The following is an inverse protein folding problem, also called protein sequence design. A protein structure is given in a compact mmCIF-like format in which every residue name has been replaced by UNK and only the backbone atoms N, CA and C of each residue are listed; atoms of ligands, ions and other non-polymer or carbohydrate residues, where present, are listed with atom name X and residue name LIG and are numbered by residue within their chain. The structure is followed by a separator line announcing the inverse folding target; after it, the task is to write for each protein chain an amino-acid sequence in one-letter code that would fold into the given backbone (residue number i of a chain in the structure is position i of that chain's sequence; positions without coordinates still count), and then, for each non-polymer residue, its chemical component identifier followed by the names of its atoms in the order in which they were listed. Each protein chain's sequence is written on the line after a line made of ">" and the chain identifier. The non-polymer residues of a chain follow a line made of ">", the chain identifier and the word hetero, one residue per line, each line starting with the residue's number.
data_IF_850447877083
#
_entry.id   IF_850447877083
#
_cell.length_a   1.000
_cell.length_b   1.000
_cell.length_c   1.000
_cell.angle_alpha   90.00
_cell.angle_beta   90.00
_cell.angle_gamma   90.00
#
_symmetry.space_group_name_H-M   'P 1'
#
loop_
_entity.id
_entity.type
_entity.pdbx_description
1 polymer ?
#
# COMPACT_ATOMS: atom_id res chain seq x y z
N UNK A 1 -4.30 -7.57 -1.50
CA UNK A 1 -3.00 -7.59 -0.82
C UNK A 1 -3.15 -9.12 0.07
N UNK A 2 -2.63 -9.83 -0.80
CA UNK A 2 -2.46 -11.19 0.35
C UNK A 2 -0.64 -11.41 0.64
N UNK A 3 -0.27 -11.64 1.87
CA UNK A 3 1.19 -12.03 2.22
C UNK A 3 1.50 -13.30 2.50
N UNK A 4 2.72 -13.50 3.19
CA UNK A 4 3.00 -14.85 3.23
C UNK A 4 4.10 -14.54 4.71
N UNK A 5 4.48 -14.59 6.06
CA UNK A 5 5.18 -14.21 6.57
C UNK A 5 6.14 -15.51 6.92
N UNK A 6 7.37 -15.73 7.10
CA UNK A 6 8.40 -16.57 6.98
C UNK A 6 9.84 -16.58 7.89
N UNK A 7 10.19 -17.60 8.06
CA UNK A 7 11.82 -17.71 8.86
C UNK A 7 12.36 -18.57 8.13
N UNK A 8 13.76 -17.61 7.97
CA UNK A 8 14.84 -17.72 6.81
C UNK A 8 15.64 -18.62 7.66
N UNK A 9 15.68 -19.99 7.50
CA UNK A 9 16.87 -21.30 8.35
C UNK A 9 18.49 -20.88 7.56
N UNK A 10 18.40 -20.31 6.61
CA UNK A 10 19.26 -20.12 5.24
C UNK A 10 19.56 -18.98 4.77
N UNK A 11 20.59 -18.43 4.78
CA UNK A 11 20.63 -17.27 3.95
C UNK A 11 21.28 -16.94 2.31
N UNK A 12 21.67 -18.58 2.28
CA UNK A 12 22.49 -18.95 0.92
C UNK A 12 21.18 -19.51 -0.01
N UNK A 13 20.38 -20.48 0.93
CA UNK A 13 18.77 -20.51 -0.20
C UNK A 13 17.85 -19.70 -0.57
N UNK A 14 18.36 -18.80 0.73
CA UNK A 14 17.06 -17.47 0.45
C UNK A 14 17.08 -16.57 -0.52
N UNK A 15 18.63 -16.87 -0.81
CA UNK A 15 19.16 -15.98 -2.09
C UNK A 15 18.47 -16.94 -3.28
N UNK A 16 19.00 -18.02 -3.01
CA UNK A 16 18.10 -18.67 -4.10
C UNK A 16 17.24 -18.55 -4.82
N UNK A 17 16.05 -18.66 -3.78
CA UNK A 17 14.67 -18.25 -3.60
C UNK A 17 15.06 -17.07 -4.13
N UNK A 18 15.51 -15.96 -3.98
CA UNK A 18 15.41 -14.65 -4.09
C UNK A 18 15.58 -14.77 -5.82
N UNK A 19 16.19 -15.29 -6.09
CA UNK A 19 16.79 -15.33 -7.86
C UNK A 19 15.15 -16.42 -8.36
N UNK A 20 14.61 -17.32 -7.82
CA UNK A 20 13.44 -17.92 -8.25
C UNK A 20 12.30 -16.58 -8.43
N UNK A 21 12.02 -16.11 -7.38
CA UNK A 21 10.96 -14.44 -7.09
C UNK A 21 11.31 -13.67 -8.04
N UNK A 22 12.31 -13.22 -8.41
CA UNK A 22 12.81 -12.61 -9.30
C UNK A 22 12.18 -12.66 -10.88
N UNK A 23 12.23 -14.25 -11.16
CA UNK A 23 11.96 -14.58 -12.51
C UNK A 23 10.71 -14.91 -12.25
N UNK A 24 9.78 -15.31 -11.11
CA UNK A 24 8.29 -15.08 -11.39
C UNK A 24 8.19 -13.58 -11.73
N UNK A 25 8.21 -12.97 -10.93
CA UNK A 25 8.29 -11.15 -11.79
C UNK A 25 8.51 -10.99 -13.01
N UNK A 26 9.91 -11.72 -13.73
CA UNK A 26 10.33 -11.47 -14.84
C UNK A 26 9.31 -11.73 -15.79
N UNK A 27 8.71 -13.06 -16.02
CA UNK A 27 7.99 -13.78 -16.84
C UNK A 27 6.57 -13.17 -17.27
N UNK A 28 6.08 -12.29 -15.55
CA UNK A 28 4.90 -11.79 -15.83
C UNK A 28 4.87 -10.23 -16.35
N UNK A 29 6.02 -9.97 -17.18
CA UNK A 29 6.47 -8.61 -17.41
C UNK A 29 5.51 -8.60 -19.20
N UNK A 30 5.02 -7.51 -19.60
CA UNK A 30 5.10 -7.29 -21.09
C UNK A 30 6.40 -7.56 -21.86
N UNK A 31 6.88 -8.60 -22.82
CA UNK A 31 8.09 -8.52 -23.24
C UNK A 31 8.80 -9.29 -22.94
N UNK A 32 8.58 -10.10 -21.87
CA UNK A 32 9.37 -11.33 -21.09
C UNK A 32 9.96 -12.11 -22.58
N UNK A 33 11.05 -12.37 -22.99
CA UNK A 33 11.55 -13.23 -23.98
C UNK A 33 12.18 -14.48 -23.53
N UNK A 34 11.81 -15.65 -23.80
CA UNK A 34 12.19 -16.93 -23.33
C UNK A 34 13.99 -16.88 -23.74
N UNK A 35 14.60 -17.38 -23.10
CA UNK A 35 16.03 -17.91 -23.28
C UNK A 35 16.62 -18.31 -25.01
N UNK A 36 16.86 -17.37 -25.18
CA UNK A 36 17.11 -17.79 -27.29
C UNK A 36 18.04 -18.85 -26.82
N UNK A 37 19.10 -19.39 -26.18
CA UNK A 37 19.46 -20.69 -26.43
C UNK A 37 20.87 -20.06 -26.14
N UNK A 38 21.99 -20.99 -26.88
CA UNK A 38 23.20 -20.89 -26.88
C UNK A 38 23.73 -19.94 -27.99
N UNK A 39 24.80 -19.09 -27.23
CA UNK A 39 24.92 -18.37 -28.94
C UNK A 39 26.35 -18.70 -29.65
N UNK A 40 26.44 -19.22 -30.66
CA UNK A 40 28.01 -19.18 -31.53
C UNK A 40 28.07 -18.57 -32.05
N UNK A 41 29.88 -18.20 -32.25
CA UNK A 41 30.34 -17.37 -33.52
C UNK A 41 31.01 -18.36 -34.48
N UNK A 42 29.84 -19.11 -35.00
CA UNK A 42 30.54 -20.07 -35.75
C UNK A 42 31.23 -19.91 -37.18
N UNK A 43 31.49 -18.28 -37.03
CA UNK A 43 32.64 -18.25 -38.49
C UNK A 43 33.85 -18.20 -37.65
N UNK A 44 34.60 -18.34 -36.49
CA UNK A 44 35.76 -18.86 -35.59
C UNK A 44 35.63 -19.95 -35.05
N UNK A 45 35.09 -20.75 -35.06
CA UNK A 45 35.11 -22.06 -34.84
C UNK A 45 35.94 -23.12 -35.08
N UNK A 46 36.69 -24.01 -34.70
CA UNK A 46 37.54 -25.05 -35.38
C UNK A 46 36.36 -26.34 -35.73
N UNK A 47 36.78 -27.81 -36.65
CA UNK A 47 35.28 -28.04 -36.78
C UNK A 47 35.01 -29.09 -35.05
N UNK A 48 36.12 -29.35 -34.59
CA UNK A 48 35.45 -30.55 -33.12
C UNK A 48 35.13 -29.14 -32.29
N UNK A 49 35.03 -27.93 -32.27
CA UNK A 49 34.38 -26.42 -31.44
C UNK A 49 32.89 -26.51 -32.11
N UNK A 50 32.54 -26.87 -33.85
CA UNK A 50 31.47 -26.94 -34.95
C UNK A 50 30.75 -28.31 -33.93
N UNK A 51 31.23 -29.53 -33.69
CA UNK A 51 30.86 -30.85 -33.24
C UNK A 51 29.66 -30.46 -32.08
N UNK A 52 31.20 -30.00 -30.88
CA UNK A 52 30.57 -30.04 -29.33
C UNK A 52 29.15 -28.98 -29.47
N UNK A 53 29.45 -27.47 -30.30
CA UNK A 53 28.31 -26.81 -30.27
C UNK A 53 27.02 -27.21 -30.99
N UNK A 54 27.21 -28.19 -31.99
CA UNK A 54 25.80 -29.18 -32.35
C UNK A 54 25.08 -29.70 -31.56
N UNK A 55 26.16 -30.25 -30.79
CA UNK A 55 25.63 -31.15 -29.53
C UNK A 55 24.59 -30.28 -28.47
N UNK A 56 25.06 -29.51 -28.12
CA UNK A 56 24.70 -28.54 -27.69
C UNK A 56 23.58 -28.07 -28.22
N UNK A 57 23.28 -27.64 -28.38
CA UNK A 57 22.00 -26.65 -29.72
C UNK A 57 21.26 -27.58 -29.57
N UNK A 58 21.12 -28.87 -30.23
CA UNK A 58 20.69 -30.37 -30.30
C UNK A 58 19.94 -30.66 -28.80
N UNK A 59 20.55 -30.10 -27.68
CA UNK A 59 20.35 -30.72 -26.28
C UNK A 59 19.23 -29.78 -26.03
N UNK A 60 19.77 -28.28 -26.39
CA UNK A 60 18.94 -27.67 -26.01
C UNK A 60 17.50 -27.51 -26.86
N UNK A 61 17.38 -27.30 -28.07
CA UNK A 61 15.85 -27.53 -29.19
C UNK A 61 15.41 -28.81 -28.76
N UNK A 62 16.03 -30.17 -28.28
CA UNK A 62 15.19 -31.16 -27.67
C UNK A 62 14.73 -31.04 -26.19
N UNK A 63 15.17 -29.70 -25.40
CA UNK A 63 14.61 -30.41 -23.95
C UNK A 63 13.54 -28.64 -24.29
N UNK A 64 12.48 -28.90 -23.53
CA UNK A 64 11.39 -27.82 -23.54
C UNK A 64 12.14 -26.76 -22.54
N UNK A 65 11.55 -25.32 -23.13
CA UNK A 65 12.03 -24.28 -22.03
C UNK A 65 12.01 -24.25 -20.98
N UNK A 66 10.82 -24.75 -20.48
CA UNK A 66 10.47 -24.59 -18.67
C UNK A 66 11.22 -25.59 -18.14
N UNK A 67 11.58 -26.57 -19.26
CA UNK A 67 12.91 -27.82 -18.25
C UNK A 67 14.37 -27.09 -17.89
N UNK A 68 14.83 -26.49 -19.17
CA UNK A 68 15.66 -26.11 -18.99
C UNK A 68 15.79 -24.46 -17.66
N UNK A 69 14.38 -23.81 -17.58
CA UNK A 69 14.31 -22.81 -16.52
C UNK A 69 13.88 -23.36 -15.75
N UNK A 70 13.39 -25.01 -15.10
CA UNK A 70 13.82 -25.20 -13.65
C UNK A 70 14.87 -25.63 -13.37
N UNK A 71 15.84 -26.15 -14.35
CA UNK A 71 17.11 -26.53 -14.09
C UNK A 71 17.99 -25.58 -13.53
N UNK A 72 17.98 -24.44 -14.18
CA UNK A 72 18.78 -23.17 -13.96
C UNK A 72 18.58 -22.50 -12.71
N UNK A 73 17.27 -22.74 -12.12
CA UNK A 73 16.43 -21.62 -11.33
C UNK A 73 16.52 -22.58 -10.18
N UNK A 74 15.96 -23.75 -9.92
CA UNK A 74 15.66 -24.67 -8.89
C UNK A 74 16.76 -25.16 -8.72
N UNK A 75 17.58 -25.13 -7.28
CA UNK A 75 19.05 -25.87 -7.14
C UNK A 75 18.68 -27.30 -6.71
N UNK A 76 19.57 -27.93 -6.82
CA UNK A 76 19.27 -29.27 -6.59
C UNK A 76 18.69 -29.90 -5.31
N UNK A 77 18.94 -29.12 -4.06
CA UNK A 77 18.41 -29.81 -2.69
C UNK A 77 16.78 -29.33 -2.79
N UNK A 78 16.40 -28.82 -3.77
CA UNK A 78 15.31 -28.18 -3.79
C UNK A 78 14.36 -29.12 -4.81
N UNK A 79 15.04 -28.93 -5.65
CA UNK A 79 14.47 -30.25 -7.07
C UNK A 79 14.04 -31.87 -6.29
N UNK A 80 14.89 -32.04 -5.29
CA UNK A 80 14.94 -33.71 -4.47
C UNK A 80 13.45 -33.40 -3.25
N UNK A 81 13.65 -32.39 -3.44
CA UNK A 81 12.50 -31.54 -1.84
C UNK A 81 11.51 -31.74 -2.62
N UNK A 82 11.05 -31.24 -4.08
CA UNK A 82 9.93 -31.21 -4.79
C UNK A 82 9.39 -32.54 -5.50
N UNK A 83 10.28 -33.09 -5.80
CA UNK A 83 10.06 -34.51 -6.16
C UNK A 83 9.84 -35.00 -5.32
N UNK A 84 10.18 -35.31 -3.72
CA UNK A 84 9.19 -36.33 -2.80
C UNK A 84 8.13 -35.86 -2.08
N UNK A 85 8.03 -34.25 -2.81
CA UNK A 85 6.36 -33.93 -2.41
C UNK A 85 5.89 -34.35 -3.32
N UNK A 86 5.84 -34.17 -4.44
CA UNK A 86 5.29 -34.56 -5.47
C UNK A 86 4.68 -36.35 -6.02
N UNK A 87 6.15 -36.96 -5.81
CA UNK A 87 5.79 -38.62 -5.28
C UNK A 87 4.77 -38.84 -4.19
N UNK A 88 4.44 -37.88 -2.95
CA UNK A 88 3.60 -37.97 -1.78
C UNK A 88 2.34 -37.66 -2.54
N UNK A 89 2.04 -36.49 -3.07
CA UNK A 89 0.77 -36.18 -3.65
C UNK A 89 0.69 -37.35 -4.66
N UNK A 90 0.75 -37.45 -5.63
CA UNK A 90 0.93 -38.41 -6.51
C UNK A 90 -0.16 -39.98 -5.86
N UNK A 91 0.98 -40.12 -4.67
CA UNK A 91 0.51 -41.13 -4.22
C UNK A 91 -1.20 -41.27 -3.67
N UNK A 92 -1.94 -40.24 -2.78
CA UNK A 92 -2.52 -39.50 -2.67
C UNK A 92 -4.06 -38.96 -3.77
N UNK A 93 -3.29 -38.97 -4.74
CA UNK A 93 -3.88 -39.13 -6.12
C UNK A 93 -4.53 -40.22 -6.68
N UNK A 94 -3.97 -40.90 -6.26
CA UNK A 94 -4.17 -42.87 -7.36
C UNK A 94 -4.49 -42.85 -8.49
N UNK A 95 -5.60 -42.41 -9.01
CA UNK A 95 -6.09 -42.49 -10.70
C UNK A 95 -6.30 -41.05 -10.97
N UNK A 96 -6.64 -39.63 -10.32
CA UNK A 96 -6.77 -38.59 -11.13
C UNK A 96 -5.77 -37.96 -11.53
N UNK A 97 -4.49 -38.06 -11.87
CA UNK A 97 -3.76 -37.74 -13.11
C UNK A 97 -2.04 -37.95 -12.03
N UNK A 98 -0.84 -37.96 -12.82
CA UNK A 98 0.36 -37.94 -12.80
C UNK A 98 1.13 -36.45 -12.62
N UNK A 99 1.21 -35.83 -11.59
CA UNK A 99 1.95 -34.71 -11.57
C UNK A 99 3.61 -34.89 -11.48
N UNK A 100 4.25 -33.71 -12.48
CA UNK A 100 5.69 -34.01 -12.22
C UNK A 100 6.01 -32.74 -11.94
N UNK A 101 7.30 -32.80 -11.53
CA UNK A 101 7.92 -31.35 -10.93
C UNK A 101 7.86 -29.85 -11.47
N UNK A 102 7.81 -30.53 -12.57
CA UNK A 102 7.73 -29.38 -13.59
C UNK A 102 6.14 -28.70 -13.44
N UNK A 103 5.38 -29.33 -13.28
CA UNK A 103 3.98 -28.87 -13.34
C UNK A 103 3.40 -27.96 -11.56
N UNK A 104 4.99 -27.83 -10.73
CA UNK A 104 4.82 -27.31 -9.77
C UNK A 104 5.56 -25.90 -10.11
N UNK A 105 6.64 -26.30 -10.91
CA UNK A 105 7.14 -24.85 -11.95
C UNK A 105 6.63 -24.08 -12.80
N UNK A 106 5.65 -24.55 -13.82
CA UNK A 106 4.42 -24.24 -14.68
C UNK A 106 3.67 -23.70 -13.95
N UNK A 107 3.32 -24.09 -12.39
CA UNK A 107 2.22 -23.58 -11.35
C UNK A 107 2.77 -22.01 -10.83
N UNK A 108 4.16 -22.02 -10.42
CA UNK A 108 4.67 -21.04 -10.05
C UNK A 108 4.91 -19.79 -11.35
N UNK A 109 5.56 -20.05 -12.72
CA UNK A 109 5.17 -19.20 -13.43
C UNK A 109 3.66 -19.23 -13.78
N UNK A 110 3.20 -19.88 -14.45
CA UNK A 110 1.79 -18.91 -15.02
C UNK A 110 0.73 -19.83 -14.38
N UNK A 111 0.59 -20.16 -13.07
CA UNK A 111 -0.93 -21.01 -12.23
C UNK A 111 -1.04 -20.07 -11.13
N UNK A 112 0.10 -19.31 -10.86
CA UNK A 112 0.34 -18.55 -9.72
C UNK A 112 -0.53 -17.19 -10.11
N UNK A 113 -1.47 -17.32 -9.95
CA UNK A 113 -2.44 -16.42 -10.89
C UNK A 113 -2.43 -14.72 -9.61
N UNK A 114 -0.92 -14.36 -9.69
CA UNK A 114 -0.79 -13.18 -8.70
C UNK A 114 0.45 -12.56 -9.40
N UNK A 115 -0.10 -10.91 -8.93
CA UNK A 115 1.30 -9.93 -9.16
C UNK A 115 2.14 -9.86 -7.79
N UNK A 116 3.26 -10.17 -8.09
CA UNK A 116 4.39 -10.35 -7.03
C UNK A 116 4.61 -9.19 -6.60
N UNK A 117 4.07 -8.53 -5.28
CA UNK A 117 4.36 -7.10 -4.95
C UNK A 117 5.73 -6.79 -4.47
N UNK A 118 5.76 -7.83 -3.35
CA UNK A 118 7.22 -7.43 -2.56
C UNK A 118 7.65 -8.37 -2.09
N UNK A 119 8.82 -8.43 -1.96
CA UNK A 119 9.65 -10.14 -1.08
C UNK A 119 10.60 -8.81 -0.01
N UNK A 120 10.81 -8.83 1.06
CA UNK A 120 11.43 -7.99 2.21
C UNK A 120 11.67 -8.67 3.02
N UNK A 121 12.94 -8.62 3.88
CA UNK A 121 13.38 -9.38 4.89
C UNK A 121 13.00 -8.34 5.95
N UNK A 122 12.42 -8.63 6.72
CA UNK A 122 12.16 -7.97 8.29
C UNK A 122 13.56 -7.62 9.28
N UNK A 123 13.81 -8.78 9.34
CA UNK A 123 15.51 -9.00 10.01
C UNK A 123 16.33 -10.13 9.36
N UNK A 124 17.64 -10.72 9.63
CA UNK A 124 18.18 -12.18 9.49
C UNK A 124 17.45 -13.31 9.28
N UNK A 125 16.43 -13.16 9.80
CA UNK A 125 15.88 -14.62 10.80
C UNK A 125 14.03 -14.53 9.94
N UNK A 126 13.85 -13.64 9.55
CA UNK A 126 12.16 -13.38 9.22
C UNK A 126 12.06 -12.51 7.94
N UNK A 127 11.30 -12.87 7.18
CA UNK A 127 10.85 -11.97 5.79
C UNK A 127 9.26 -12.33 5.78
N UNK A 128 8.84 -11.40 4.59
CA UNK A 128 7.87 -11.48 4.34
C UNK A 128 7.69 -11.14 2.59
N UNK A 129 6.79 -12.18 1.73
CA UNK A 129 6.35 -11.74 0.42
C UNK A 129 4.88 -11.45 0.69
N UNK A 130 4.91 -10.13 -0.28
CA UNK A 130 3.30 -9.70 -0.42
C UNK A 130 2.96 -10.17 -1.87
N UNK A 131 2.15 -9.68 -2.27
CA UNK A 131 1.61 -10.44 -3.64
C UNK A 131 0.14 -9.89 -3.87
N UNK A 132 -1.09 -9.61 -4.72
CA UNK A 132 -1.93 -9.05 -5.00
C UNK A 132 -2.67 -9.96 -6.35
N UNK A 133 -4.06 -9.86 -6.26
CA UNK A 133 -4.54 -11.09 -7.02
C UNK A 133 -5.63 -10.19 -7.60
N UNK A 134 -6.63 -10.30 -8.89
CA UNK A 134 -7.56 -9.65 -9.24
C UNK A 134 -8.75 -10.56 -8.99
N UNK A 135 -8.10 -11.54 -8.66
CA UNK A 135 -9.01 -13.28 -8.79
C UNK A 135 -9.09 -13.39 -7.00
N UNK A 136 -10.79 -13.32 -6.50
CA UNK A 136 -10.99 -13.51 -5.18
C UNK A 136 -12.52 -14.25 -5.52
N UNK A 137 -12.33 -15.41 -4.43
CA UNK A 137 -11.11 -16.12 -3.42
C UNK A 137 -9.69 -16.90 -4.10
N UNK A 138 -8.97 -16.49 -3.95
CA UNK A 138 -7.63 -16.94 -3.69
C UNK A 138 -6.99 -18.00 -3.49
N UNK A 139 -7.17 -19.17 -4.41
CA UNK A 139 -6.89 -20.75 -4.03
C UNK A 139 -5.58 -20.65 -4.62
N UNK A 140 -4.86 -22.02 -3.87
CA UNK A 140 -3.70 -22.83 -4.26
C UNK A 140 -2.32 -21.81 -3.90
N UNK A 141 -2.61 -21.15 -2.50
CA UNK A 141 -1.00 -20.97 -1.49
C UNK A 141 -0.58 -21.92 -1.61
N UNK A 142 -0.49 -23.14 -1.24
CA UNK A 142 0.16 -24.75 -0.78
C UNK A 142 1.18 -24.72 -1.43
N UNK A 143 0.86 -25.07 -3.02
CA UNK A 143 2.19 -25.03 -3.88
C UNK A 143 3.26 -23.90 -3.67
N UNK A 144 3.00 -22.73 -3.46
CA UNK A 144 4.17 -22.08 -3.21
C UNK A 144 4.66 -22.20 -2.00
N UNK A 145 3.67 -22.63 -0.32
CA UNK A 145 3.77 -22.88 0.99
C UNK A 145 5.06 -23.87 0.48
N UNK A 146 5.06 -24.94 0.02
CA UNK A 146 6.01 -25.91 -0.41
C UNK A 146 6.92 -25.78 -1.03
N UNK A 147 6.92 -24.64 -2.27
CA UNK A 147 8.42 -23.88 -2.82
C UNK A 147 8.83 -23.44 -1.77
N UNK A 148 8.32 -22.51 -0.64
CA UNK A 148 9.33 -22.00 0.22
C UNK A 148 10.03 -22.69 0.99
N UNK A 149 9.37 -24.34 1.39
CA UNK A 149 10.05 -24.89 2.02
C UNK A 149 10.85 -25.70 1.54
N UNK A 150 10.88 -25.94 0.04
CA UNK A 150 12.09 -26.87 -0.92
C UNK A 150 13.36 -25.89 -0.45
N UNK A 151 13.14 -23.99 -0.33
CA UNK A 151 14.17 -23.37 -0.14
C UNK A 151 14.86 -22.77 1.29
N UNK A 152 14.58 -23.98 2.72
CA UNK A 152 14.93 -23.87 4.15
C UNK A 152 14.18 -22.71 4.15
N UNK A 153 13.09 -22.21 3.53
CA UNK A 153 12.21 -20.90 3.89
C UNK A 153 10.51 -21.28 5.05
N UNK A 154 10.42 -21.42 5.83
CA UNK A 154 9.76 -21.62 6.96
C UNK A 154 7.96 -20.79 7.24
N UNK A 155 7.41 -21.03 6.17
CA UNK A 155 5.96 -20.25 6.42
C UNK A 155 5.65 -20.40 8.07
N UNK A 156 5.04 -19.48 8.41
CA UNK A 156 4.54 -18.80 9.57
C UNK A 156 3.47 -18.19 9.95
N UNK A 157 2.84 -17.78 8.84
CA UNK A 157 2.18 -17.00 8.85
C UNK A 157 1.32 -16.71 7.28
N UNK A 158 0.33 -16.38 7.27
CA UNK A 158 -0.41 -15.64 5.30
C UNK A 158 -1.83 -15.29 6.03
N UNK A 159 -2.10 -13.97 4.65
CA UNK A 159 -2.93 -13.72 4.94
C UNK A 159 -3.69 -14.23 3.41
N UNK A 160 -4.57 -15.07 2.96
CA UNK A 160 -5.07 -16.09 2.03
C UNK A 160 -6.02 -15.00 1.18
N UNK A 161 -6.87 -13.94 1.72
CA UNK A 161 -7.86 -13.07 1.34
C UNK A 161 -9.02 -12.84 2.46
N UNK A 162 -9.34 -14.02 3.18
CA UNK A 162 -10.02 -14.37 4.21
C UNK A 162 -9.92 -13.94 5.35
N UNK A 163 -9.05 -14.29 6.11
CA UNK A 163 -8.34 -14.13 6.93
C UNK A 163 -7.04 -14.37 7.69
N UNK A 164 -6.21 -13.68 8.28
CA UNK A 164 -5.12 -14.25 8.89
C UNK A 164 -4.97 -16.17 9.47
N UNK A 165 -3.85 -16.60 8.66
CA UNK A 165 -3.61 -17.78 9.08
C UNK A 165 -2.40 -18.07 10.04
N UNK A 166 -1.90 -18.90 10.97
CA UNK A 166 -1.01 -19.09 11.81
C UNK A 166 -0.50 -20.97 10.95
N UNK A 167 0.58 -20.48 10.31
CA UNK A 167 0.98 -21.77 10.20
C UNK A 167 1.61 -22.86 11.17
N UNK A 168 1.62 -24.29 11.22
CA UNK A 168 2.23 -24.95 11.97
C UNK A 168 2.13 -26.13 11.21
N UNK A 169 3.68 -26.39 10.90
CA UNK A 169 4.57 -27.92 10.53
C UNK A 169 4.70 -28.94 11.02
N UNK A 170 3.73 -29.93 11.06
CA UNK A 170 3.57 -31.19 11.47
C UNK A 170 4.91 -32.03 10.74
N UNK A 171 5.10 -31.88 9.29
CA UNK A 171 6.48 -32.61 8.53
C UNK A 171 7.13 -31.33 7.63
N UNK A 172 7.80 -31.89 6.72
CA UNK A 172 8.29 -31.54 5.62
C UNK A 172 6.87 -31.40 4.65
N UNK A 173 5.37 -32.13 4.62
CA UNK A 173 5.00 -31.99 3.64
C UNK A 173 3.58 -31.53 4.52
N UNK A 174 3.66 -31.78 5.35
CA UNK A 174 1.68 -31.68 6.32
C UNK A 174 2.06 -30.37 7.22
N UNK A 175 1.17 -29.41 7.13
CA UNK A 175 0.76 -28.47 7.79
C UNK A 175 -0.50 -28.28 8.60
N UNK A 176 -0.90 -27.61 9.09
CA UNK A 176 -2.08 -27.24 9.50
C UNK A 176 -2.44 -25.43 9.70
N UNK A 177 -3.48 -24.97 9.09
CA UNK A 177 -3.64 -23.39 9.06
C UNK A 177 -4.68 -23.12 10.03
N UNK A 178 -3.91 -22.50 11.22
CA UNK A 178 -5.26 -22.07 12.37
C UNK A 178 -5.36 -20.59 11.79
N UNK A 179 -6.89 -20.48 11.62
CA UNK A 179 -7.37 -18.88 11.70
C UNK A 179 -7.08 -18.07 12.97
N UNK A 180 -6.70 -16.47 12.78
CA UNK A 180 -6.46 -16.06 13.77
C UNK A 180 -7.38 -14.33 13.73
N UNK A 181 -8.80 -15.03 14.14
CA UNK A 181 -10.11 -13.55 13.83
C UNK A 181 -9.60 -12.67 14.10
N UNK A 182 -8.74 -12.06 15.58
CA UNK A 182 -8.19 -10.90 16.22
C UNK A 182 -7.72 -10.45 14.80
N UNK A 183 -6.30 -10.62 14.48
CA UNK A 183 -5.17 -10.31 13.52
C UNK A 183 -5.92 -10.01 12.23
N UNK A 184 -6.97 -10.80 12.15
CA UNK A 184 -7.78 -10.73 10.99
C UNK A 184 -8.70 -9.26 10.68
N UNK A 185 -9.35 -9.05 12.25
CA UNK A 185 -10.25 -7.99 12.46
C UNK A 185 -9.18 -6.37 12.49
N UNK A 186 -7.97 -6.41 13.09
CA UNK A 186 -6.99 -5.73 12.73
C UNK A 186 -6.62 -5.23 11.12
N UNK A 187 -5.85 -5.96 10.32
CA UNK A 187 -6.14 -5.91 9.39
C UNK A 187 -6.39 -5.14 8.23
N UNK A 188 -8.29 -5.56 8.78
CA UNK A 188 -9.03 -5.33 8.03
C UNK A 188 -9.22 -3.81 8.47
N UNK A 189 -9.61 -3.35 9.55
CA UNK A 189 -9.33 -2.03 10.26
C UNK A 189 -8.32 -1.58 9.47
N UNK A 190 -6.88 -1.86 9.07
CA UNK A 190 -6.07 -1.27 8.38
C UNK A 190 -5.98 -0.91 7.03
N UNK A 191 -6.29 -1.84 6.37
CA UNK A 191 -6.74 -1.54 5.25
C UNK A 191 -7.89 -1.12 4.92
N UNK A 192 -9.63 -0.63 5.83
CA UNK A 192 -10.35 -0.39 5.58
C UNK A 192 -10.03 1.54 5.63
N UNK A 193 -8.79 1.68 6.33
CA UNK A 193 -8.11 3.08 6.65
C UNK A 193 -7.46 3.59 5.21
N UNK A 194 -7.03 2.88 4.12
CA UNK A 194 -6.22 3.02 3.02
C UNK A 194 -7.02 2.97 1.89
N UNK A 195 -8.27 2.42 2.00
CA UNK A 195 -9.26 2.21 0.96
C UNK A 195 -10.16 3.21 0.13
N UNK A 196 -9.16 3.82 -1.18
CA UNK A 196 -9.88 5.02 -1.77
C UNK A 196 -11.50 5.04 -2.00
N UNK A 197 -11.69 3.74 -2.35
CA UNK A 197 -13.23 3.66 -2.53
C UNK A 197 -14.30 3.49 -1.19
N UNK A 198 -13.75 3.60 0.05
CA UNK A 198 -14.60 4.19 1.27
C UNK A 198 -15.06 5.98 0.97
N UNK A 199 -16.51 6.28 0.64
CA UNK A 199 -17.00 7.22 0.26
C UNK A 199 -16.43 8.84 1.87
N UNK A 200 -15.38 9.38 1.70
CA UNK A 200 -14.56 9.97 2.57
C UNK A 200 -15.69 10.40 3.73
N UNK A 201 -15.87 10.05 5.34
CA UNK A 201 -17.28 10.34 5.92
C UNK A 201 -16.53 11.36 7.24
N UNK A 202 -17.00 12.62 6.87
CA UNK A 202 -16.70 13.37 8.25
C UNK A 202 -17.85 12.85 9.40
N UNK A 203 -17.26 13.29 10.75
CA UNK A 203 -18.04 13.18 11.61
C UNK A 203 -18.71 14.14 11.95
N UNK A 204 -20.03 14.19 12.60
CA UNK A 204 -20.85 15.54 12.86
C UNK A 204 -20.34 16.70 13.78
N UNK A 205 -19.88 16.48 14.43
CA UNK A 205 -18.77 17.86 14.87
C UNK A 205 -18.84 18.37 14.06
N UNK A 206 -17.16 18.01 13.27
CA UNK A 206 -16.66 18.30 12.01
C UNK A 206 -17.59 19.43 11.06
N UNK A 207 -18.84 18.58 10.62
CA UNK A 207 -19.53 19.49 9.46
C UNK A 207 -19.99 20.77 10.50
N UNK A 208 -20.62 20.61 11.85
CA UNK A 208 -21.17 21.30 12.51
C UNK A 208 -20.46 22.68 12.78
N UNK A 209 -18.92 22.42 13.08
CA UNK A 209 -18.35 23.63 12.97
C UNK A 209 -17.63 24.23 11.96
N UNK A 210 -17.79 23.15 10.84
CA UNK A 210 -17.66 24.32 9.23
C UNK A 210 -18.89 25.27 8.72
N UNK A 211 -20.17 24.54 9.34
CA UNK A 211 -21.15 25.42 8.96
C UNK A 211 -21.25 26.89 9.89
N UNK A 212 -21.00 26.34 11.32
CA UNK A 212 -21.13 27.44 11.80
C UNK A 212 -20.11 28.90 11.58
N UNK A 213 -18.68 28.23 11.20
CA UNK A 213 -17.60 28.81 10.66
C UNK A 213 -18.31 29.66 8.85
N UNK A 214 -19.03 29.49 8.60
CA UNK A 214 -19.10 29.78 7.01
C UNK A 214 -20.46 30.96 7.67
N UNK A 215 -21.21 30.91 8.58
CA UNK A 215 -22.32 31.36 8.83
C UNK A 215 -21.55 32.67 9.64
N UNK A 216 -21.13 32.42 10.47
CA UNK A 216 -20.25 33.84 11.34
C UNK A 216 -19.45 34.31 10.58
N UNK A 217 -18.83 33.85 9.60
CA UNK A 217 -17.78 35.01 8.42
C UNK A 217 -18.61 35.53 7.75
N UNK A 218 -19.51 34.85 7.42
CA UNK A 218 -20.80 35.40 5.87
C UNK A 218 -21.56 36.74 6.94
N UNK A 219 -21.49 36.69 8.08
CA UNK A 219 -22.56 37.78 8.66
C UNK A 219 -21.60 38.80 9.62
N UNK A 220 -20.53 37.94 9.64
CA UNK A 220 -19.23 39.28 9.91
C UNK A 220 -18.83 39.88 8.61
N UNK A 221 -18.78 39.31 7.12
CA UNK A 221 -18.72 39.97 6.32
C UNK A 221 -19.33 41.10 5.61
N UNK A 222 -20.65 40.84 5.89
CA UNK A 222 -21.86 41.46 5.49
C UNK A 222 -22.13 42.90 6.58
N UNK A 223 -21.86 42.60 8.22
CA UNK A 223 -21.66 43.53 8.80
C UNK A 223 -20.83 45.08 8.73
N UNK A 224 -19.74 44.44 8.37
CA UNK A 224 -18.95 45.50 7.46
C UNK A 224 -19.29 46.01 6.07
N UNK A 225 -19.61 45.63 5.59
CA UNK A 225 -20.42 46.17 4.20
C UNK A 225 -21.33 47.48 4.67
N UNK A 226 -22.38 46.73 5.35
CA UNK A 226 -23.56 47.23 4.94
C UNK A 226 -23.97 48.17 6.59
N UNK A 227 -23.18 48.05 7.50
CA UNK A 227 -23.29 48.63 9.06
C UNK A 227 -21.93 48.99 9.34
N UNK A 228 -21.08 49.53 8.31
CA UNK A 228 -19.56 49.87 8.62
C UNK A 228 -19.31 51.14 9.32
N UNK A 229 -20.63 51.67 9.42
CA UNK A 229 -20.81 53.41 9.94
C UNK A 229 -20.90 53.01 11.30
N UNK A 230 -21.78 52.10 11.99
CA UNK A 230 -22.13 51.50 12.86
C UNK A 230 -20.81 50.87 13.72
N UNK A 231 -20.30 49.95 12.80
CA UNK A 231 -18.98 48.80 13.62
C UNK A 231 -17.98 50.18 13.82
N UNK A 232 -17.92 51.01 12.87
CA UNK A 232 -16.97 52.11 13.21
C UNK A 232 -17.03 52.71 14.27
N UNK A 233 -17.94 53.20 14.81
CA UNK A 233 -18.00 54.10 15.96
C UNK A 233 -18.15 53.10 17.31
N UNK A 234 -18.10 51.64 17.06
CA UNK A 234 -17.68 50.86 18.19
C UNK A 234 -16.68 50.20 18.53
N UNK A 235 -15.42 51.55 17.70
CA UNK A 235 -13.74 51.17 18.06
C UNK A 235 -13.15 52.55 18.71
N UNK A 236 -12.47 52.40 20.00
CA UNK A 236 -12.32 53.87 20.53
C UNK A 236 -11.29 54.57 19.95
N UNK A 237 -10.78 54.23 18.42
CA UNK A 237 -10.07 55.29 18.07
C UNK A 237 -11.02 55.20 16.12
N UNK A 238 -12.48 54.64 16.21
CA UNK A 238 -12.44 54.57 14.70
C UNK A 238 -11.47 53.61 13.62
N UNK A 239 -12.35 52.99 12.91
CA UNK A 239 -11.86 51.96 11.38
C UNK A 239 -12.20 52.99 10.63
N UNK A 240 -10.87 53.43 9.61
CA UNK A 240 -11.18 53.79 8.87
C UNK A 240 -12.02 52.80 7.28
N UNK A 241 -12.60 53.81 6.61
CA UNK A 241 -13.31 52.50 5.49
C UNK A 241 -12.55 51.26 4.95
N UNK A 242 -11.58 51.87 4.01
CA UNK A 242 -10.22 51.28 3.21
C UNK A 242 -10.26 49.85 4.58
N UNK A 243 -10.21 49.94 5.89
CA UNK A 243 -9.82 48.93 7.09
C UNK A 243 -11.10 48.08 6.88
N UNK A 244 -12.24 48.47 7.23
CA UNK A 244 -13.33 47.75 6.82
C UNK A 244 -13.63 47.05 5.96
N UNK A 245 -13.39 47.63 4.57
CA UNK A 245 -13.09 46.74 3.29
C UNK A 245 -12.28 45.83 3.24
N UNK A 246 -11.04 45.96 3.78
CA UNK A 246 -10.07 45.10 3.56
C UNK A 246 -10.60 43.50 5.08
N UNK A 247 -10.97 44.04 6.13
CA UNK A 247 -11.72 43.53 7.14
C UNK A 247 -13.05 42.26 6.34
N UNK A 248 -13.90 42.41 5.06
CA UNK A 248 -15.08 42.02 4.75
C UNK A 248 -14.59 41.04 3.95
N UNK A 249 -13.45 41.77 3.08
CA UNK A 249 -12.73 40.85 1.83
C UNK A 249 -12.34 39.66 3.08
N UNK A 250 -11.64 39.58 4.09
CA UNK A 250 -11.32 38.91 4.92
C UNK A 250 -12.33 37.45 5.20
N UNK A 251 -13.43 38.30 5.56
CA UNK A 251 -14.60 37.52 6.18
C UNK A 251 -14.98 36.67 4.89
N UNK A 252 -14.86 37.29 3.68
CA UNK A 252 -15.30 36.48 2.35
C UNK A 252 -14.47 35.10 2.16
N UNK A 253 -12.88 35.58 2.00
CA UNK A 253 -12.16 34.86 1.84
C UNK A 253 -12.18 33.49 2.91
N UNK A 254 -12.46 33.66 4.72
CA UNK A 254 -12.78 32.91 5.46
C UNK A 254 -13.93 32.15 4.80
N UNK A 255 -15.15 32.58 4.18
CA UNK A 255 -15.79 31.69 3.61
C UNK A 255 -15.18 30.53 3.05
N UNK A 256 -14.69 31.07 1.85
CA UNK A 256 -14.04 30.65 0.91
C UNK A 256 -13.08 29.16 1.56
N UNK A 257 -12.65 29.61 2.05
CA UNK A 257 -11.38 28.69 3.18
C UNK A 257 -12.21 27.13 3.87
N UNK A 258 -13.37 27.92 4.81
CA UNK A 258 -14.24 26.64 5.07
C UNK A 258 -15.20 26.04 4.36
N UNK A 259 -14.95 26.70 3.27
CA UNK A 259 -16.40 25.35 1.37
C UNK A 259 -14.90 24.93 1.05
N UNK A 260 -13.43 25.21 1.65
CA UNK A 260 -12.47 24.37 1.07
C UNK A 260 -12.16 23.15 1.78
N UNK A 261 -12.17 23.47 3.05
CA UNK A 261 -12.61 22.19 3.94
C UNK A 261 -13.22 21.20 4.17
N UNK A 262 -14.59 22.52 3.79
CA UNK A 262 -15.77 21.04 3.45
C UNK A 262 -15.46 20.66 2.21
N UNK A 263 -14.58 20.68 1.24
CA UNK A 263 -14.01 19.72 0.15
C UNK A 263 -12.98 18.84 0.36
N UNK A 264 -12.27 19.17 1.48
CA UNK A 264 -11.67 18.24 1.39
C UNK A 264 -10.03 18.63 1.78
N UNK A 265 -10.08 20.06 1.48
CA UNK A 265 -8.96 20.57 0.77
C UNK A 265 -8.25 21.46 2.41
N UNK A 266 -6.38 21.07 2.53
CA UNK A 266 -5.58 21.50 3.28
C UNK A 266 -5.71 23.09 3.14
N UNK A 267 -5.35 23.47 2.23
CA UNK A 267 -5.02 25.02 1.83
C UNK A 267 -6.39 25.98 2.53
N UNK A 268 -7.35 25.05 2.61
CA UNK A 268 -8.44 26.08 3.43
C UNK A 268 -8.05 26.24 4.34
N UNK A 269 -6.87 25.51 5.58
CA UNK A 269 -6.97 25.59 6.56
C UNK A 269 -6.00 26.36 7.14
N UNK A 270 -4.90 26.33 6.13
CA UNK A 270 -3.42 27.23 6.04
C UNK A 270 -3.76 28.79 5.69
N UNK A 271 -5.04 28.59 4.92
CA UNK A 271 -5.68 29.74 4.04
C UNK A 271 -6.26 30.79 5.35
N UNK A 272 -7.11 30.10 6.43
CA UNK A 272 -7.59 30.37 7.53
C UNK A 272 -6.70 30.63 8.73
N UNK A 273 -5.61 30.25 8.84
CA UNK A 273 -4.25 30.59 9.56
C UNK A 273 -3.84 31.71 9.40
N UNK A 274 -3.89 31.97 7.98
CA UNK A 274 -2.73 33.36 7.41
C UNK A 274 -4.07 34.54 7.78
N UNK A 275 -4.96 34.92 7.04
CA UNK A 275 -6.09 35.97 7.49
C UNK A 275 -6.27 35.60 8.96
N UNK A 276 -6.09 34.77 9.90
CA UNK A 276 -6.72 35.45 11.35
C UNK A 276 -5.22 35.97 11.80
N UNK A 277 -3.81 35.65 11.19
CA UNK A 277 -2.51 36.11 11.66
C UNK A 277 -2.81 37.87 11.44
N UNK A 278 -2.93 37.80 9.83
CA UNK A 278 -3.67 38.81 9.38
C UNK A 278 -4.60 40.09 10.36
N UNK A 279 -5.51 39.37 10.23
CA UNK A 279 -7.10 40.56 11.60
C UNK A 279 -6.19 40.27 12.92
N UNK A 280 -5.25 39.39 13.29
CA UNK A 280 -4.76 39.65 14.47
C UNK A 280 -3.74 41.05 14.14
N UNK A 281 -2.81 41.49 13.11
CA UNK A 281 -2.10 43.02 13.28
C UNK A 281 -3.76 43.97 12.94
N UNK A 282 -4.42 43.92 12.23
CA UNK A 282 -5.72 44.74 11.95
C UNK A 282 -5.99 45.45 13.22
N UNK A 283 -6.14 44.42 14.45
CA UNK A 283 -6.51 44.40 15.58
C UNK A 283 -5.59 45.24 16.53
N UNK A 284 -4.53 44.64 16.21
CA UNK A 284 -3.58 45.66 17.26
C UNK A 284 -3.24 46.75 17.03
N UNK A 285 -3.11 47.32 15.59
CA UNK A 285 -2.99 48.38 15.18
C UNK A 285 -4.43 49.87 15.46
N UNK A 286 -5.13 48.82 15.47
CA UNK A 286 -6.46 50.08 15.71
C UNK A 286 -6.58 49.76 17.28
N UNK A 287 -5.65 49.28 18.04
CA UNK A 287 -5.49 49.96 19.32
C UNK A 287 -6.31 48.47 20.41
N UNK A 288 -6.99 47.92 19.46
CA UNK A 288 -7.44 46.58 20.44
C UNK A 288 -6.45 45.61 21.63
N UNK A 289 -6.67 45.74 22.63
CA UNK A 289 -5.79 45.10 23.65
C UNK A 289 -5.56 43.67 23.37
N UNK A 290 -3.73 43.29 23.37
CA UNK A 290 -3.26 41.51 22.85
C UNK A 290 -4.19 40.46 23.27
N UNK A 291 -5.27 41.03 24.66
CA UNK A 291 -5.37 39.48 24.81
C UNK A 291 -7.02 39.71 24.22
N UNK A 292 -7.98 40.29 23.89
CA UNK A 292 -8.89 40.26 23.31
C UNK A 292 -8.47 40.08 21.11
N UNK A 293 -7.54 40.71 20.92
CA UNK A 293 -6.89 39.79 19.51
C UNK A 293 -6.42 38.57 19.41
N UNK A 294 -5.69 37.82 20.53
CA UNK A 294 -5.47 36.32 20.27
C UNK A 294 -6.59 35.42 20.91
N UNK A 295 -7.68 36.40 21.45
CA UNK A 295 -9.16 35.36 20.94
C UNK A 295 -9.29 34.88 19.93
N UNK A 296 -9.25 35.94 18.74
CA UNK A 296 -9.34 35.34 17.16
C UNK A 296 -8.09 34.23 16.61
N UNK A 297 -7.00 33.90 17.02
CA UNK A 297 -6.17 32.78 17.06
C UNK A 297 -6.80 31.58 17.55
N UNK A 298 -8.25 31.75 18.57
CA UNK A 298 -8.32 30.27 19.15
C UNK A 298 -9.71 30.07 18.40
N UNK A 299 -9.72 30.52 17.37
CA UNK A 299 -10.70 29.79 16.69
C UNK A 299 -9.99 28.80 15.48
N UNK A 300 -8.64 29.22 15.02
CA UNK A 300 -7.74 28.17 14.50
C UNK A 300 -7.63 27.47 15.61
N UNK A 301 -7.27 27.12 16.81
CA UNK A 301 -6.63 26.12 17.81
C UNK A 301 -8.04 25.16 17.81
N UNK A 302 -8.96 25.88 17.89
CA UNK A 302 -10.42 24.70 17.88
C UNK A 302 -10.69 24.38 16.74
N UNK A 303 -10.30 24.81 15.83
CA UNK A 303 -10.13 24.50 14.12
C UNK A 303 -9.78 23.18 13.63
N UNK A 304 -8.25 23.34 14.67
CA UNK A 304 -7.78 21.88 14.41
C UNK A 304 -8.15 20.57 15.46
N UNK A 305 -7.82 21.20 16.46
CA UNK A 305 -8.83 19.65 17.57
C UNK A 305 -9.96 19.47 16.95
N UNK A 306 -10.93 19.99 16.06
CA UNK A 306 -12.13 19.44 15.80
C UNK A 306 -11.68 18.79 14.57
N UNK A 307 -10.73 18.96 13.58
CA UNK A 307 -10.22 18.29 12.55
C UNK A 307 -9.95 16.67 13.63
N UNK A 308 -9.15 16.69 14.72
CA UNK A 308 -8.51 15.13 15.42
C UNK A 308 -9.76 14.61 16.28
N UNK A 309 -11.04 15.43 15.91
CA UNK A 309 -11.94 14.18 15.97
C UNK A 309 -12.12 13.30 14.84
N UNK A 310 -12.15 11.97 15.88
CA UNK A 310 -12.26 10.35 14.75
C UNK A 310 -13.04 9.89 14.58
N UNK A 311 -13.38 9.47 13.11
CA UNK A 311 -14.47 8.75 12.53
C UNK A 311 -13.95 7.51 11.65
N UNK A 312 -14.53 5.88 12.37
CA UNK A 312 -14.42 5.17 12.23
C UNK A 312 -12.61 5.08 11.99
N UNK A 313 -11.82 5.18 13.06
CA UNK A 313 -10.46 5.58 13.98
C UNK A 313 -9.59 6.41 13.28
N UNK A 314 -10.32 6.89 12.06
CA UNK A 314 -9.34 8.24 11.41
C UNK A 314 -9.47 9.49 11.34
N UNK A 315 -8.71 10.16 11.86
CA UNK A 315 -9.08 11.65 12.46
C UNK A 315 -9.38 12.84 11.12
N UNK A 316 -10.08 13.17 11.18
CA UNK A 316 -10.93 13.95 9.95
C UNK A 316 -9.58 15.12 9.41
N UNK A 317 -8.43 15.01 10.15
CA UNK A 317 -7.44 16.04 9.20
C UNK A 317 -6.43 14.83 8.44
N UNK A 318 -6.14 13.91 8.70
CA UNK A 318 -5.72 12.62 7.48
C UNK A 318 -6.65 12.99 5.89
N UNK A 319 -7.86 13.29 6.27
CA UNK A 319 -8.57 13.11 4.67
C UNK A 319 -8.28 14.34 4.35
N UNK A 320 -7.85 15.41 4.67
CA UNK A 320 -7.72 16.77 3.90
C UNK A 320 -6.58 16.30 3.06
N UNK A 321 -6.64 16.31 1.37
CA UNK A 321 -5.67 16.89 0.80
C UNK A 321 -4.83 17.85 0.83
#
# INVERSE_FOLDING_TARGET
>A
MLYIKFNIQDTAKFADFQDLYNHMIAIRQPGFQEDEGPNFDWDSMTKEEVDVALVELNDFLDTSPEVLRYNKLIPDYAKEYLEKYVELDNKKLESLGIHNVISVFNYLEYGFEVDMDKLEKSNEQYGIVEFSTGNYPFGGIERFLITLRAFNIIPLECFDGFEVCEITWHSNFEYEMIAQPKKTKKLKSKNTNENPDNPKQRHGCVTAWLILMIVVNSLTALSYLLAGNSVSENFPNGVSSSMLIILALLGIANVIFAVLLFQWNKIGFWGFLTTSIIVLGVNLSIGISLGSSLLGLLGVVVLYAVFQIKKDTVPAWNHLE
#
